data_IF_437245868789
#
_entry.id   IF_437245868789
#
_cell.length_a   1.000
_cell.length_b   1.000
_cell.length_c   1.000
_cell.angle_alpha   90.00
_cell.angle_beta   90.00
_cell.angle_gamma   90.00
#
_symmetry.space_group_name_H-M   'P 1'
#
loop_
_entity.id
_entity.type
_entity.pdbx_description
1 polymer ?
#
# COMPACT_ATOMS: atom_id res chain seq x y z
N UNK A 1 13.93 -74.17 9.24
CA UNK A 1 13.32 -75.32 7.96
C UNK A 1 13.11 -74.57 7.48
N UNK A 2 13.35 -74.92 6.10
CA UNK A 2 12.47 -74.25 4.94
C UNK A 2 13.89 -73.46 4.14
N UNK A 3 14.77 -73.95 3.44
CA UNK A 3 15.79 -73.74 2.80
C UNK A 3 15.31 -73.37 0.77
N UNK A 4 16.18 -72.71 0.10
CA UNK A 4 16.94 -72.95 -1.35
C UNK A 4 15.53 -72.04 -2.84
N UNK A 5 16.13 -71.63 -3.38
CA UNK A 5 17.12 -70.80 -3.74
C UNK A 5 16.81 -70.05 -5.18
N UNK A 6 17.68 -69.54 -5.58
CA UNK A 6 18.56 -69.54 -7.18
C UNK A 6 17.62 -69.08 -8.02
N UNK A 7 17.16 -68.41 -8.87
CA UNK A 7 18.21 -68.51 -9.72
C UNK A 7 18.36 -67.09 -11.00
N UNK A 8 19.10 -66.59 -11.32
CA UNK A 8 19.60 -65.43 -12.70
C UNK A 8 20.06 -66.14 -13.44
N UNK A 9 19.52 -65.98 -15.22
CA UNK A 9 20.12 -65.75 -16.38
C UNK A 9 18.53 -65.48 -16.91
N UNK A 10 17.89 -65.25 -18.16
CA UNK A 10 19.09 -64.40 -19.71
C UNK A 10 18.48 -63.62 -20.35
N UNK A 11 18.89 -63.38 -21.41
CA UNK A 11 18.25 -63.38 -22.88
C UNK A 11 17.57 -61.43 -23.26
N UNK A 12 18.37 -60.53 -23.24
CA UNK A 12 18.37 -59.93 -24.72
C UNK A 12 17.73 -60.47 -26.05
N UNK A 13 16.93 -59.33 -26.61
CA UNK A 13 16.69 -59.18 -27.52
C UNK A 13 16.60 -57.87 -28.22
N UNK A 14 17.58 -57.42 -28.44
CA UNK A 14 17.34 -56.51 -29.59
C UNK A 14 16.34 -56.60 -30.75
N UNK A 15 15.54 -55.92 -31.54
CA UNK A 15 15.68 -55.39 -32.87
C UNK A 15 14.80 -54.03 -33.05
N UNK A 16 15.50 -53.24 -34.10
CA UNK A 16 15.37 -52.00 -34.39
C UNK A 16 14.27 -51.56 -35.36
N UNK A 17 13.79 -50.22 -34.64
CA UNK A 17 13.06 -49.99 -35.92
C UNK A 17 13.48 -48.19 -36.26
N UNK A 18 14.17 -48.02 -37.35
CA UNK A 18 14.65 -47.04 -37.36
C UNK A 18 13.66 -45.96 -38.32
N UNK A 19 14.06 -45.13 -38.47
CA UNK A 19 13.41 -43.36 -38.91
C UNK A 19 12.44 -43.25 -39.71
N UNK A 20 11.45 -42.90 -39.99
CA UNK A 20 10.27 -42.42 -41.41
C UNK A 20 10.44 -40.97 -41.49
N UNK A 21 10.06 -41.57 -43.07
CA UNK A 21 10.74 -40.24 -44.03
C UNK A 21 9.51 -39.26 -44.03
N UNK A 22 10.45 -37.69 -44.43
CA UNK A 22 9.92 -37.03 -45.05
C UNK A 22 9.40 -36.66 -46.71
N UNK A 23 7.47 -36.80 -46.75
CA UNK A 23 7.30 -36.04 -47.84
C UNK A 23 5.92 -35.34 -47.20
N UNK A 24 5.18 -34.61 -47.65
CA UNK A 24 5.68 -33.17 -48.97
C UNK A 24 4.18 -32.67 -48.77
N UNK A 25 4.39 -31.29 -48.97
CA UNK A 25 3.58 -30.29 -50.01
C UNK A 25 1.89 -30.15 -49.54
N UNK A 26 2.03 -28.85 -48.72
CA UNK A 26 0.24 -28.94 -48.58
C UNK A 26 0.51 -26.89 -48.92
N UNK A 27 0.55 -26.53 -49.88
CA UNK A 27 -0.59 -25.22 -50.58
C UNK A 27 -0.54 -24.43 -49.62
N UNK A 28 0.28 -23.36 -49.78
CA UNK A 28 -0.48 -21.54 -49.59
C UNK A 28 -1.59 -21.41 -50.31
N UNK A 29 -3.01 -21.12 -49.35
CA UNK A 29 -3.97 -20.32 -49.76
C UNK A 29 -3.48 -19.44 -48.95
N UNK A 30 -3.23 -18.10 -49.52
CA UNK A 30 -3.38 -16.53 -49.14
C UNK A 30 -4.99 -16.08 -49.06
N UNK A 31 -5.44 -16.37 -48.33
CA UNK A 31 -6.58 -15.31 -48.06
C UNK A 31 -6.45 -13.74 -47.71
N UNK A 32 -6.69 -12.56 -48.52
CA UNK A 32 -6.52 -11.12 -47.81
C UNK A 32 -7.15 -10.78 -46.62
N UNK A 33 -6.71 -10.45 -45.77
CA UNK A 33 -6.94 -10.06 -44.62
C UNK A 33 -7.45 -8.81 -45.00
N UNK A 34 -9.15 -8.22 -44.32
CA UNK A 34 -9.90 -6.68 -45.06
C UNK A 34 -8.93 -5.70 -44.14
N UNK A 35 -8.58 -4.61 -44.48
CA UNK A 35 -8.26 -3.44 -44.05
C UNK A 35 -9.52 -3.20 -42.76
N UNK A 36 -8.40 -2.65 -41.96
CA UNK A 36 -8.87 -1.13 -41.41
C UNK A 36 -10.14 -1.60 -40.50
N UNK A 37 -10.28 -1.79 -39.23
CA UNK A 37 -11.45 -0.83 -38.01
C UNK A 37 -10.64 -0.38 -37.33
N UNK A 38 -9.79 1.35 -37.29
CA UNK A 38 -9.56 1.99 -36.37
C UNK A 38 -10.74 1.94 -34.65
N UNK A 39 -10.29 1.07 -34.45
CA UNK A 39 -11.10 1.01 -33.05
C UNK A 39 -9.83 2.22 -32.03
N UNK A 40 -10.09 2.63 -32.42
CA UNK A 40 -9.54 3.85 -31.47
C UNK A 40 -10.62 4.15 -29.96
N UNK A 41 -10.32 3.64 -29.47
CA UNK A 41 -11.16 3.75 -27.92
C UNK A 41 -10.34 4.96 -27.15
N UNK A 42 -10.14 6.05 -27.60
CA UNK A 42 -9.76 7.33 -26.79
C UNK A 42 -10.45 6.53 -25.30
N UNK A 43 -9.40 7.20 -24.15
CA UNK A 43 -9.87 7.68 -22.86
C UNK A 43 -10.91 8.45 -23.11
N UNK A 44 -12.16 8.58 -22.94
CA UNK A 44 -13.18 9.11 -23.40
C UNK A 44 -12.86 10.54 -21.75
N UNK A 45 -12.04 12.02 -22.15
CA UNK A 45 -12.15 13.04 -21.03
C UNK A 45 -13.50 13.01 -20.78
N UNK A 46 -13.77 12.74 -19.28
CA UNK A 46 -15.17 12.85 -18.98
C UNK A 46 -15.12 14.13 -19.16
N UNK A 47 -16.12 15.06 -19.14
CA UNK A 47 -16.35 16.30 -19.66
C UNK A 47 -16.41 17.16 -18.33
N UNK A 48 -15.34 18.41 -18.23
CA UNK A 48 -14.49 19.11 -17.50
C UNK A 48 -15.65 20.03 -17.17
N UNK A 49 -17.41 19.56 -16.24
CA UNK A 49 -18.08 20.03 -15.83
C UNK A 49 -17.15 21.60 -14.60
N UNK A 50 -17.36 23.02 -15.31
CA UNK A 50 -16.71 24.33 -14.83
C UNK A 50 -17.87 24.24 -13.89
N UNK A 51 -17.34 24.24 -11.86
CA UNK A 51 -18.06 25.01 -11.05
C UNK A 51 -18.10 26.48 -11.51
N UNK A 52 -19.29 27.03 -10.96
CA UNK A 52 -19.88 28.29 -11.11
C UNK A 52 -20.33 28.19 -9.58
N UNK A 53 -19.34 29.15 -8.89
CA UNK A 53 -19.91 29.59 -7.61
C UNK A 53 -20.99 30.28 -7.45
N UNK A 54 -21.52 29.96 -6.11
CA UNK A 54 -22.57 30.71 -5.10
C UNK A 54 -24.10 30.21 -5.45
N UNK A 55 -24.63 29.01 -5.67
CA UNK A 55 -25.96 28.22 -6.21
C UNK A 55 -25.46 27.11 -6.26
N UNK A 56 -24.15 26.45 -6.29
CA UNK A 56 -23.54 24.81 -6.84
C UNK A 56 -24.78 24.14 -6.97
N UNK A 57 -25.74 23.74 -7.12
CA UNK A 57 -26.11 21.94 -7.65
C UNK A 57 -24.88 21.18 -7.29
N UNK A 58 -25.43 20.90 -6.01
CA UNK A 58 -24.57 19.78 -5.27
C UNK A 58 -24.54 18.66 -6.28
N UNK A 59 -23.70 18.34 -7.34
CA UNK A 59 -23.83 17.32 -7.82
C UNK A 59 -23.81 15.58 -7.40
N UNK A 60 -24.98 15.34 -7.89
CA UNK A 60 -25.85 14.10 -6.82
C UNK A 60 -24.08 13.01 -6.53
N UNK A 61 -24.37 12.53 -5.47
CA UNK A 61 -23.43 11.21 -5.03
C UNK A 61 -23.39 9.93 -5.97
N UNK A 62 -22.58 9.78 -6.48
CA UNK A 62 -22.67 8.64 -7.17
C UNK A 62 -22.90 7.28 -6.24
N UNK A 63 -23.52 6.24 -7.32
CA UNK A 63 -23.50 4.72 -6.26
C UNK A 63 -22.63 4.82 -5.59
N UNK A 64 -21.39 4.79 -6.13
CA UNK A 64 -19.71 4.49 -5.67
C UNK A 64 -19.42 5.31 -4.42
N UNK A 65 -20.07 6.45 -4.38
CA UNK A 65 -19.49 7.53 -3.45
C UNK A 65 -20.75 7.47 -2.16
N UNK A 66 -21.85 7.09 -2.73
CA UNK A 66 -22.83 6.47 -1.48
C UNK A 66 -22.51 5.49 -0.42
N UNK A 67 -21.64 4.58 -1.60
CA UNK A 67 -21.95 3.63 -1.21
C UNK A 67 -20.49 3.38 -0.36
N UNK A 68 -19.38 4.20 -0.46
CA UNK A 68 -17.87 4.42 0.42
C UNK A 68 -18.18 5.51 1.66
N UNK A 69 -18.88 6.26 1.34
CA UNK A 69 -20.02 7.13 2.81
C UNK A 69 -20.10 5.96 3.77
N UNK A 70 -21.27 5.10 3.21
CA UNK A 70 -22.06 4.16 4.00
C UNK A 70 -20.71 3.49 4.89
N UNK A 71 -20.03 2.99 3.89
CA UNK A 71 -18.99 2.34 5.01
C UNK A 71 -18.06 2.89 5.76
N UNK A 72 -17.79 4.20 5.69
CA UNK A 72 -16.88 5.33 5.93
C UNK A 72 -17.82 5.27 7.70
N UNK A 73 -18.91 5.99 7.30
CA UNK A 73 -19.98 6.02 8.43
C UNK A 73 -19.65 5.34 9.65
N UNK A 74 -20.12 3.63 8.61
CA UNK A 74 -20.12 2.75 9.97
C UNK A 74 -18.87 2.56 10.90
N UNK A 75 -17.36 2.66 10.15
CA UNK A 75 -15.85 2.41 10.50
C UNK A 75 -16.53 3.60 12.15
N UNK A 76 -16.67 4.75 11.69
CA UNK A 76 -16.22 6.14 12.16
C UNK A 76 -17.01 6.15 13.40
N UNK A 77 -18.32 5.69 13.46
CA UNK A 77 -19.70 5.36 14.63
C UNK A 77 -18.84 4.33 15.84
N UNK A 78 -17.85 3.21 15.51
CA UNK A 78 -18.04 2.44 15.97
C UNK A 78 -18.75 1.69 16.78
N UNK A 79 -19.82 1.49 15.86
CA UNK A 79 -21.28 0.74 16.62
C UNK A 79 -21.50 -0.76 16.16
N UNK A 80 -21.48 -1.61 16.93
CA UNK A 80 -21.35 -2.95 16.10
C UNK A 80 -20.21 -3.64 16.64
N UNK A 81 -20.43 -5.25 16.46
CA UNK A 81 -19.14 -5.96 16.66
C UNK A 81 -18.23 -5.82 15.58
N UNK A 82 -18.46 -5.73 14.27
CA UNK A 82 -17.63 -5.48 12.98
C UNK A 82 -17.11 -4.02 12.73
N UNK A 83 -17.11 -3.16 13.52
CA UNK A 83 -16.74 -1.43 13.74
C UNK A 83 -15.62 -1.57 14.55
N UNK A 84 -15.66 -2.32 15.85
CA UNK A 84 -14.89 -2.78 17.34
C UNK A 84 -13.62 -3.75 16.86
N UNK A 85 -13.65 -4.74 16.22
CA UNK A 85 -12.72 -5.91 15.11
C UNK A 85 -11.67 -4.86 14.10
N UNK A 86 -12.63 -3.72 13.67
CA UNK A 86 -11.87 -3.13 12.36
C UNK A 86 -11.30 -1.84 13.36
N UNK A 87 -11.45 -1.36 14.08
CA UNK A 87 -11.15 -0.43 15.45
C UNK A 87 -9.49 -1.21 15.64
N UNK A 88 -9.46 -2.23 16.47
CA UNK A 88 -8.63 -2.95 16.65
C UNK A 88 -7.83 -3.32 16.17
N UNK A 89 -8.43 -3.79 15.19
CA UNK A 89 -7.17 -4.34 13.62
C UNK A 89 -6.52 -2.97 12.96
N UNK A 90 -7.21 -1.80 12.96
CA UNK A 90 -6.50 -1.18 12.70
C UNK A 90 -5.20 -0.50 13.44
N UNK A 91 -5.33 -0.45 14.73
CA UNK A 91 -4.48 -0.09 16.20
C UNK A 91 -3.73 -0.68 15.99
N UNK A 92 -3.61 -2.17 16.19
CA UNK A 92 -2.51 -3.05 15.43
C UNK A 92 -2.06 -3.11 14.64
N UNK A 93 -2.05 -2.52 13.32
CA UNK A 93 -1.82 -2.23 12.64
C UNK A 93 -0.75 -1.04 12.68
N UNK A 94 -0.65 0.11 13.80
CA UNK A 94 0.20 1.06 14.27
C UNK A 94 -0.79 2.33 13.38
N UNK A 95 -2.21 2.19 12.80
CA UNK A 95 -2.48 3.67 12.33
C UNK A 95 -3.44 4.51 13.78
N UNK A 96 -3.34 5.95 13.26
CA UNK A 96 -3.58 6.94 14.42
C UNK A 96 -4.66 6.96 14.18
N UNK A 97 -5.86 6.91 15.37
CA UNK A 97 -7.54 6.97 15.34
C UNK A 97 -7.68 8.36 15.07
N UNK A 98 -6.93 9.74 15.49
CA UNK A 98 -7.32 10.76 14.72
C UNK A 98 -7.34 11.14 13.70
N UNK A 99 -6.28 10.18 12.99
CA UNK A 99 -6.00 10.66 11.53
C UNK A 99 -7.66 9.94 10.93
N UNK A 100 -7.94 8.87 11.28
CA UNK A 100 -9.08 8.05 10.34
C UNK A 100 -9.68 8.47 9.72
N UNK A 101 -10.57 9.84 10.70
CA UNK A 101 -11.46 10.63 9.79
C UNK A 101 -11.15 11.51 8.44
N UNK A 102 -10.26 11.68 8.51
CA UNK A 102 -9.49 12.10 6.79
C UNK A 102 -9.15 11.02 6.28
N UNK A 103 -9.36 9.81 5.96
CA UNK A 103 -8.62 8.71 5.13
C UNK A 103 -10.13 7.87 4.53
N UNK A 104 -9.41 7.70 3.11
CA UNK A 104 -10.84 7.00 2.28
C UNK A 104 -11.20 5.66 2.52
N UNK A 105 -11.03 4.96 3.97
CA UNK A 105 -11.32 3.96 4.78
C UNK A 105 -12.63 3.91 5.32
N UNK A 106 -13.47 2.44 5.11
CA UNK A 106 -14.78 2.12 6.13
C UNK A 106 -14.61 0.84 6.39
N UNK A 107 -15.74 0.42 6.61
CA UNK A 107 -16.07 -0.97 7.26
C UNK A 107 -17.52 -1.27 6.60
N UNK A 108 -17.48 -2.18 6.27
CA UNK A 108 -18.52 -2.95 5.50
C UNK A 108 -19.39 -3.79 6.15
N UNK A 109 -20.42 -3.44 6.89
CA UNK A 109 -20.93 -4.35 8.47
C UNK A 109 -22.12 -4.84 7.86
N UNK A 110 -22.97 -4.49 6.72
CA UNK A 110 -24.47 -5.30 6.00
C UNK A 110 -24.27 -4.82 4.74
N UNK A 111 -24.61 -6.11 3.72
CA UNK A 111 -24.80 -5.36 1.90
C UNK A 111 -26.15 -4.85 1.96
N UNK A 112 -27.07 -5.62 2.82
CA UNK A 112 -28.14 -5.24 3.14
C UNK A 112 -29.03 -3.55 3.70
N UNK A 113 -27.89 -3.60 4.32
CA UNK A 113 -28.43 -2.13 5.57
C UNK A 113 -27.26 -1.06 4.16
N UNK A 114 -26.60 -1.73 3.52
CA UNK A 114 -25.86 -0.65 2.81
C UNK A 114 -26.50 -0.13 1.40
N UNK A 115 -27.56 -1.17 1.07
CA UNK A 115 -28.23 -1.20 0.06
C UNK A 115 -29.69 -0.09 -0.08
N UNK A 116 -29.92 -0.23 1.21
CA UNK A 116 -31.59 0.32 2.16
C UNK A 116 -30.71 2.30 2.34
N UNK A 117 -29.97 1.97 3.14
CA UNK A 117 -28.60 3.56 2.67
C UNK A 117 -28.98 3.74 1.37
N UNK A 118 -28.14 3.72 0.10
CA UNK A 118 -28.18 3.57 -1.22
C UNK A 118 -29.69 4.54 -1.56
N UNK A 119 -30.68 3.24 -1.15
CA UNK A 119 -31.99 3.64 -1.60
C UNK A 119 -32.32 4.92 -0.67
N UNK A 120 -32.58 5.34 0.41
CA UNK A 120 -32.74 6.57 0.85
C UNK A 120 -32.00 7.43 0.35
N UNK A 121 -30.80 7.92 -0.19
CA UNK A 121 -30.08 8.53 -1.24
C UNK A 121 -30.48 8.69 -2.14
N UNK A 122 -31.33 8.11 -2.78
CA UNK A 122 -31.93 7.86 -4.29
C UNK A 122 -31.51 6.72 -5.21
N UNK A 123 -30.22 6.51 -4.76
CA UNK A 123 -29.81 5.54 -5.70
C UNK A 123 -30.50 4.17 -6.04
N UNK A 124 -31.42 4.00 -7.78
CA UNK A 124 -32.13 3.24 -8.25
C UNK A 124 -31.38 1.73 -7.29
N UNK A 125 -32.78 0.88 -7.58
CA UNK A 125 -32.05 -0.71 -7.18
C UNK A 125 -31.49 -1.48 -8.48
N UNK A 126 -31.58 -1.02 -9.85
CA UNK A 126 -30.89 -1.22 -10.92
C UNK A 126 -29.46 -0.80 -11.15
N UNK A 127 -29.36 0.50 -10.24
CA UNK A 127 -27.63 1.19 -10.47
C UNK A 127 -26.94 0.25 -8.67
N UNK A 128 -27.57 0.28 -7.93
CA UNK A 128 -26.95 -0.63 -6.90
C UNK A 128 -26.70 -2.12 -7.14
N UNK A 129 -27.57 -3.26 -7.40
CA UNK A 129 -27.44 -3.89 -8.41
C UNK A 129 -26.31 -4.32 -9.85
N UNK A 130 -26.23 -2.85 -10.86
CA UNK A 130 -24.99 -2.72 -11.47
C UNK A 130 -23.90 -3.05 -10.86
N UNK A 131 -23.63 -2.43 -9.58
CA UNK A 131 -22.20 -2.97 -8.64
C UNK A 131 -22.07 -4.03 -7.73
N UNK A 132 -22.24 -4.75 -7.90
CA UNK A 132 -22.58 -6.12 -7.70
C UNK A 132 -21.35 -6.35 -6.12
N UNK A 133 -21.99 -5.72 -5.47
CA UNK A 133 -21.14 -5.93 -4.00
C UNK A 133 -21.78 -6.69 -3.22
N UNK A 134 -20.79 -7.46 -3.30
CA UNK A 134 -20.47 -9.74 -2.79
C UNK A 134 -21.04 -9.67 -1.10
N UNK A 135 -21.78 -9.83 -0.08
CA UNK A 135 -22.73 -10.47 0.82
C UNK A 135 -20.77 -11.19 1.74
N UNK A 136 -19.83 -11.77 0.78
CA UNK A 136 -18.86 -11.85 1.28
C UNK A 136 -17.60 -10.54 1.70
N UNK A 137 -18.03 -9.35 1.11
CA UNK A 137 -17.14 -8.39 1.74
C UNK A 137 -17.73 -7.82 2.73
N UNK A 138 -18.78 -8.29 3.84
CA UNK A 138 -19.45 -8.43 5.28
C UNK A 138 -18.22 -8.66 6.16
N UNK A 139 -18.05 -7.30 7.34
CA UNK A 139 -17.12 -7.42 7.83
C UNK A 139 -15.42 -6.94 7.46
N UNK A 140 -15.38 -6.80 6.41
CA UNK A 140 -14.39 -6.18 5.59
C UNK A 140 -14.12 -4.57 5.78
N UNK A 141 -12.90 -4.42 5.85
CA UNK A 141 -12.39 -3.17 5.53
C UNK A 141 -12.22 -2.91 4.06
N UNK A 142 -13.16 -1.54 3.32
CA UNK A 142 -13.36 -0.99 2.34
C UNK A 142 -12.68 -0.09 2.15
N UNK A 143 -12.24 0.56 0.53
CA UNK A 143 -11.85 1.59 0.36
C UNK A 143 -12.07 2.17 -0.86
N UNK A 144 -12.35 3.18 -1.47
CA UNK A 144 -12.58 3.69 -2.52
C UNK A 144 -10.41 3.63 -3.03
N UNK A 145 -10.80 3.19 -4.55
CA UNK A 145 -9.57 3.48 -5.23
C UNK A 145 -10.10 4.33 -6.61
N UNK A 146 -9.20 5.85 -6.68
CA UNK A 146 -9.41 6.82 -7.47
C UNK A 146 -8.63 7.29 -8.10
N UNK A 147 -8.89 7.54 -9.09
CA UNK A 147 -7.79 7.94 -10.77
C UNK A 147 -7.39 9.68 -9.86
N UNK A 148 -6.46 10.19 -10.83
CA UNK A 148 -6.04 11.58 -10.52
C UNK A 148 -7.34 12.68 -10.81
N UNK A 149 -8.46 12.19 -11.57
CA UNK A 149 -9.41 13.23 -11.56
C UNK A 149 -10.56 13.28 -10.19
N UNK A 150 -10.33 12.49 -8.77
CA UNK A 150 -10.73 12.18 -8.07
C UNK A 150 -12.02 11.14 -8.31
N UNK A 151 -12.25 10.48 -9.40
CA UNK A 151 -13.18 9.31 -10.02
C UNK A 151 -12.91 8.17 -8.86
N UNK A 152 -14.16 7.80 -8.87
CA UNK A 152 -13.74 6.58 -8.00
C UNK A 152 -13.95 5.69 -9.14
N UNK A 153 -13.22 4.58 -9.36
CA UNK A 153 -12.66 3.90 -10.47
C UNK A 153 -12.57 2.45 -9.91
N UNK A 154 -12.46 1.97 -8.67
CA UNK A 154 -12.71 0.31 -7.76
C UNK A 154 -12.76 0.68 -6.27
N UNK A 155 -13.00 -0.55 -5.98
CA UNK A 155 -12.74 -0.76 -4.62
C UNK A 155 -11.29 -1.58 -3.80
N UNK A 156 -10.78 -1.45 -3.01
CA UNK A 156 -10.06 -2.19 -2.47
C UNK A 156 -10.51 -2.77 -0.85
N UNK A 157 -11.07 -4.57 -0.58
CA UNK A 157 -11.32 -4.71 0.24
C UNK A 157 -10.54 -5.36 1.35
N UNK A 158 -10.40 -5.90 2.50
CA UNK A 158 -9.63 -6.48 3.47
C UNK A 158 -10.23 -7.22 4.65
N UNK A 159 -10.21 -8.49 4.98
CA UNK A 159 -10.80 -8.79 6.13
C UNK A 159 -9.87 -8.11 7.36
N UNK A 160 -10.82 -8.03 8.43
CA UNK A 160 -10.27 -8.02 9.70
C UNK A 160 -9.42 -8.91 10.35
N UNK A 161 -9.67 -10.15 9.93
CA UNK A 161 -9.25 -11.07 10.85
C UNK A 161 -7.21 -11.29 10.17
N UNK A 162 -6.35 -11.19 11.14
CA UNK A 162 -5.27 -10.94 10.91
C UNK A 162 -4.75 -11.94 10.36
N UNK A 163 -4.82 -13.08 10.06
CA UNK A 163 -4.78 -14.10 9.25
C UNK A 163 -4.89 -13.89 7.68
N UNK A 164 -5.89 -13.18 7.79
CA UNK A 164 -6.43 -12.62 6.50
C UNK A 164 -5.53 -11.79 5.61
N UNK A 165 -4.15 -11.84 4.59
CA UNK A 165 -3.08 -11.37 4.13
C UNK A 165 -3.86 -10.88 2.64
N UNK A 166 -5.23 -11.11 1.69
CA UNK A 166 -5.04 -10.89 0.57
C UNK A 166 -6.58 -9.46 0.44
N UNK A 167 -6.02 -9.24 -0.14
CA UNK A 167 -6.92 -7.65 -0.77
C UNK A 167 -7.50 -8.51 -2.00
N UNK A 168 -9.41 -7.58 -1.74
CA UNK A 168 -9.69 -8.22 -2.94
C UNK A 168 -10.39 -6.52 -3.21
N UNK A 169 -10.24 -6.87 -4.39
CA UNK A 169 -10.41 -5.95 -5.71
C UNK A 169 -11.78 -5.78 -6.43
N UNK A 170 -12.49 -5.32 -6.69
CA UNK A 170 -13.50 -5.30 -7.79
C UNK A 170 -13.48 -5.41 -8.40
N UNK A 171 -12.93 -4.38 -9.33
CA UNK A 171 -12.28 -4.32 -11.19
C UNK A 171 -10.69 -4.83 -11.55
N UNK A 172 -10.14 -5.32 -12.25
CA UNK A 172 -8.86 -5.68 -12.55
C UNK A 172 -8.44 -4.42 -12.84
N UNK A 173 -7.93 -3.51 -11.82
CA UNK A 173 -7.46 -2.08 -11.51
C UNK A 173 -5.64 -2.00 -11.82
N UNK A 174 -5.46 -3.63 -11.37
CA UNK A 174 -3.95 -3.97 -11.53
C UNK A 174 -3.43 -4.15 -13.23
N UNK A 175 -4.43 -3.74 -14.15
CA UNK A 175 -4.19 -3.69 -15.27
C UNK A 175 -4.62 -2.53 -15.71
N UNK A 176 -4.40 -1.39 -14.97
CA UNK A 176 -4.68 -0.14 -14.80
C UNK A 176 -3.18 0.76 -14.47
N UNK A 177 -2.39 1.78 -15.02
CA UNK A 177 -1.54 2.09 -14.54
C UNK A 177 -1.96 3.45 -13.57
N UNK A 178 -2.27 3.14 -12.38
CA UNK A 178 -3.16 3.80 -11.38
C UNK A 178 -2.07 3.10 -9.99
N UNK A 179 -2.25 4.20 -8.96
CA UNK A 179 -1.92 3.95 -7.46
C UNK A 179 -2.81 4.80 -6.94
N UNK A 180 -2.89 3.68 -5.78
CA UNK A 180 -3.68 4.52 -4.46
C UNK A 180 -3.31 5.57 -3.94
N UNK A 181 -4.00 6.47 -4.30
CA UNK A 181 -3.49 7.90 -3.74
C UNK A 181 -3.00 9.19 -4.40
N UNK A 182 -3.30 8.84 -5.73
CA UNK A 182 -2.56 9.15 -6.65
C UNK A 182 -4.05 10.74 -6.71
N UNK A 183 -5.18 10.36 -6.17
CA UNK A 183 -6.22 11.60 -6.15
C UNK A 183 -5.82 12.86 -5.30
N UNK A 184 -4.69 12.42 -4.87
CA UNK A 184 -4.41 13.60 -3.60
C UNK A 184 -3.12 14.31 -3.80
N UNK A 185 -2.60 13.95 -5.07
CA UNK A 185 -1.11 14.28 -5.70
C UNK A 185 -1.85 15.65 -6.60
N UNK A 186 -2.88 15.02 -7.48
CA UNK A 186 -3.79 16.47 -7.99
C UNK A 186 -3.85 17.67 -7.65
N UNK A 187 -4.35 17.97 -6.45
CA UNK A 187 -4.14 19.88 -6.26
C UNK A 187 -2.73 20.09 -5.12
N UNK A 188 -2.01 18.75 -5.17
CA UNK A 188 -0.57 19.40 -4.71
C UNK A 188 0.50 19.53 -5.67
N UNK A 189 0.74 19.04 -6.78
CA UNK A 189 1.40 18.50 -8.16
C UNK A 189 2.68 18.22 -7.29
N UNK A 190 2.92 17.12 -6.21
CA UNK A 190 4.24 17.15 -5.35
C UNK A 190 5.06 16.86 -6.41
N UNK A 191 6.50 17.16 -6.59
CA UNK A 191 7.62 17.16 -7.27
C UNK A 191 8.56 15.57 -6.43
N UNK A 192 7.74 15.23 -5.12
CA UNK A 192 8.62 13.84 -4.75
C UNK A 192 7.18 13.61 -3.64
N UNK A 193 7.33 12.44 -3.63
CA UNK A 193 6.82 11.69 -3.21
C UNK A 193 7.07 10.31 -2.48
N UNK A 194 6.15 9.95 -1.59
CA UNK A 194 6.62 8.14 -0.73
C UNK A 194 6.04 7.37 -1.42
N UNK A 195 6.62 6.01 -1.69
CA UNK A 195 5.75 4.95 -2.26
C UNK A 195 6.09 3.33 -1.46
N UNK A 196 4.95 2.84 -1.24
CA UNK A 196 4.71 1.85 -0.24
C UNK A 196 4.22 0.76 -1.02
N UNK A 197 4.49 -0.58 -0.76
CA UNK A 197 3.71 -1.45 -2.04
C UNK A 197 2.13 -1.95 -1.22
N UNK A 198 1.73 -1.67 -0.01
CA UNK A 198 0.65 -1.74 0.44
C UNK A 198 -0.55 -0.75 0.72
N UNK A 199 -1.51 -0.93 0.33
CA UNK A 199 -2.73 0.04 0.80
C UNK A 199 -2.76 0.72 2.34
N UNK A 200 -2.43 -0.55 3.35
CA UNK A 200 -2.82 -0.41 4.63
C UNK A 200 -1.47 0.79 4.91
N UNK A 201 -0.10 0.12 4.61
CA UNK A 201 0.77 0.94 4.86
C UNK A 201 0.42 2.58 4.55
N UNK A 202 0.08 2.68 3.29
CA UNK A 202 0.01 4.21 2.65
C UNK A 202 -1.17 4.90 3.63
N UNK A 203 -2.16 3.80 4.51
CA UNK A 203 -2.91 4.83 5.03
C UNK A 203 -2.45 4.85 6.74
N UNK A 204 -1.72 4.00 7.02
CA UNK A 204 -1.27 4.07 8.17
C UNK A 204 -0.37 5.21 8.00
N UNK A 205 0.40 5.77 7.30
CA UNK A 205 1.42 6.89 7.15
C UNK A 205 0.54 8.04 7.01
N UNK A 206 -0.52 7.95 6.32
CA UNK A 206 -1.46 9.55 6.18
C UNK A 206 -1.82 9.45 7.34
N UNK A 207 -2.84 8.25 8.36
CA UNK A 207 -3.03 8.76 9.75
C UNK A 207 -2.14 9.21 10.46
N UNK A 208 -0.80 9.44 10.32
CA UNK A 208 0.36 10.10 11.02
C UNK A 208 0.37 11.54 10.30
N UNK A 209 0.18 12.22 9.42
CA UNK A 209 0.19 13.35 8.13
C UNK A 209 1.64 13.51 8.07
N UNK A 210 1.79 12.29 7.34
CA UNK A 210 2.64 11.65 6.32
C UNK A 210 2.30 11.97 5.19
N UNK A 211 2.49 12.90 4.25
CA UNK A 211 2.04 12.82 2.91
C UNK A 211 3.29 13.97 2.15
N UNK A 212 3.36 13.68 0.51
CA UNK A 212 2.65 12.83 -0.14
C UNK A 212 2.88 10.93 -0.15
N UNK A 213 1.77 10.99 0.50
CA UNK A 213 2.20 9.05 0.01
C UNK A 213 1.38 8.41 -0.79
N UNK A 214 1.67 7.47 -1.62
CA UNK A 214 0.93 6.62 -2.87
C UNK A 214 1.48 4.89 -2.13
N UNK A 215 0.33 4.10 -3.06
CA UNK A 215 0.39 2.65 -3.04
C UNK A 215 0.85 2.02 -3.94
N UNK A 216 1.34 1.11 -4.64
CA UNK A 216 1.39 0.51 -5.32
C UNK A 216 0.22 -0.84 -5.30
N UNK A 217 -0.30 -1.26 -4.42
CA UNK A 217 -0.45 -2.44 -3.88
C UNK A 217 -0.11 -3.73 -4.43
N UNK A 218 1.31 -4.05 -4.73
CA UNK A 218 1.72 -4.50 -5.55
C UNK A 218 3.27 -4.27 -5.26
N UNK A 219 4.38 -5.39 -5.16
CA UNK A 219 5.62 -5.57 -4.80
C UNK A 219 6.13 -4.41 -6.04
N UNK A 220 7.33 -3.70 -5.48
CA UNK A 220 8.15 -2.84 -6.62
C UNK A 220 8.29 -3.51 -7.61
N UNK A 221 8.66 -4.86 -7.59
CA UNK A 221 9.16 -5.23 -9.02
C UNK A 221 8.43 -5.92 -10.22
N UNK A 222 6.95 -5.35 -9.49
CA UNK A 222 5.70 -5.77 -10.19
C UNK A 222 5.12 -4.89 -10.58
N UNK A 223 5.63 -3.78 -10.40
CA UNK A 223 5.01 -2.11 -10.48
C UNK A 223 5.54 -2.22 -12.35
N UNK A 224 4.00 -1.98 -13.25
CA UNK A 224 3.93 -1.87 -14.76
C UNK A 224 4.76 -0.72 -15.06
N UNK A 225 5.99 -0.42 -15.91
CA UNK A 225 6.27 0.27 -17.08
C UNK A 225 6.05 1.43 -16.67
N UNK A 226 4.15 1.59 -17.53
CA UNK A 226 3.54 2.38 -17.70
C UNK A 226 2.80 3.29 -16.27
N UNK A 227 2.89 2.82 -15.36
CA UNK A 227 2.69 3.45 -14.12
C UNK A 227 3.84 4.70 -13.58
N UNK A 228 5.31 4.00 -13.88
CA UNK A 228 6.03 4.70 -13.56
C UNK A 228 6.80 6.24 -14.55
N UNK A 229 5.84 5.75 -16.14
CA UNK A 229 5.30 6.45 -16.90
C UNK A 229 4.89 7.52 -16.64
N UNK A 230 3.64 7.57 -15.85
CA UNK A 230 2.53 8.08 -15.53
C UNK A 230 2.58 9.02 -13.89
N UNK A 231 3.29 8.59 -13.56
CA UNK A 231 4.16 9.46 -12.25
C UNK A 231 4.83 10.96 -12.95
N UNK A 232 6.05 10.29 -13.74
CA UNK A 232 6.17 11.40 -14.49
C UNK A 232 5.58 12.25 -15.17
N UNK A 233 4.67 12.20 -15.93
CA UNK A 233 3.48 12.71 -16.72
C UNK A 233 2.65 13.55 -15.64
N UNK A 234 2.54 13.40 -14.62
CA UNK A 234 2.29 14.08 -13.75
C UNK A 234 3.12 15.30 -12.63
N UNK A 235 3.90 15.25 -12.94
CA UNK A 235 4.91 15.90 -12.31
C UNK A 235 6.04 15.61 -11.07
N UNK A 236 5.48 14.40 -10.92
CA UNK A 236 6.04 13.61 -10.25
C UNK A 236 7.86 13.45 -10.57
N UNK A 237 8.59 13.82 -9.81
CA UNK A 237 10.07 13.68 -10.62
C UNK A 237 11.41 12.84 -9.29
N UNK A 238 10.17 12.91 -8.39
CA UNK A 238 11.14 11.56 -7.65
C UNK A 238 10.14 10.57 -6.69
N UNK A 239 10.73 9.69 -6.47
CA UNK A 239 9.90 8.30 -5.52
C UNK A 239 10.69 7.78 -4.95
N UNK A 240 10.27 8.08 -3.38
CA UNK A 240 11.06 7.08 -2.34
C UNK A 240 10.26 6.35 -1.88
N UNK A 241 11.12 4.87 -2.10
CA UNK A 241 10.55 3.55 -2.02
C UNK A 241 10.55 2.93 -0.13
N UNK A 242 9.52 3.13 0.35
CA UNK A 242 9.61 2.71 1.60
C UNK A 242 9.23 1.46 1.58
N UNK A 243 10.10 0.19 1.68
CA UNK A 243 9.48 -1.33 1.57
C UNK A 243 9.99 -1.80 2.81
N UNK A 244 8.37 -2.26 3.75
CA UNK A 244 7.98 -2.53 4.68
C UNK A 244 8.62 -4.10 4.88
N UNK A 245 9.14 -4.75 6.33
CA UNK A 245 9.91 -5.67 6.49
C UNK A 245 11.25 -5.55 7.01
N UNK A 246 11.88 -6.55 7.62
CA UNK A 246 13.40 -7.01 7.94
C UNK A 246 13.97 -7.01 6.86
N UNK A 247 13.60 -8.01 5.57
CA UNK A 247 14.87 -7.26 4.62
C UNK A 247 13.75 -7.82 3.44
N UNK A 248 14.73 -6.94 2.25
CA UNK A 248 13.91 -6.63 0.84
C UNK A 248 14.50 -7.55 0.12
N UNK A 249 14.59 -8.60 -0.55
CA UNK A 249 15.90 -9.32 -1.24
C UNK A 249 16.37 -8.34 -2.33
N UNK A 250 17.30 -8.66 -2.58
CA UNK A 250 18.43 -7.34 -3.77
C UNK A 250 17.36 -7.76 -5.10
N UNK A 251 16.82 -9.15 -5.65
CA UNK A 251 16.08 -9.05 -6.85
C UNK A 251 14.81 -8.52 -7.09
N UNK A 252 14.34 -7.97 -6.02
CA UNK A 252 13.01 -7.46 -6.09
C UNK A 252 13.20 -5.66 -6.64
N UNK A 253 14.42 -5.04 -5.21
CA UNK A 253 15.04 -3.82 -5.93
C UNK A 253 15.88 -3.78 -7.28
N UNK A 254 15.93 -4.85 -7.91
CA UNK A 254 16.67 -4.89 -9.23
C UNK A 254 15.67 -5.14 -9.87
N UNK A 255 14.93 -5.78 -9.86
CA UNK A 255 13.05 -5.72 -10.73
C UNK A 255 12.88 -4.51 -10.89
N UNK A 256 12.61 -3.59 -9.79
CA UNK A 256 12.07 -2.26 -9.87
C UNK A 256 12.76 -1.31 -10.62
N UNK A 257 13.98 -1.66 -10.58
CA UNK A 257 15.01 -0.40 -11.03
C UNK A 257 14.45 -1.24 -12.83
N UNK A 258 14.40 -2.51 -13.49
CA UNK A 258 13.83 -2.80 -14.33
C UNK A 258 12.81 -2.39 -15.16
N UNK A 259 11.73 -2.39 -14.27
CA UNK A 259 10.60 -2.01 -14.68
C UNK A 259 10.53 -0.33 -14.94
N UNK A 260 10.99 -0.25 -13.97
CA UNK A 260 11.41 1.96 -13.97
C UNK A 260 12.04 2.01 -15.30
N UNK A 261 13.25 1.65 -15.40
CA UNK A 261 14.18 1.70 -17.18
C UNK A 261 13.37 1.41 -18.08
N UNK A 262 12.11 0.48 -18.15
CA UNK A 262 11.44 -0.03 -19.46
C UNK A 262 10.40 1.60 -19.65
N UNK A 263 10.40 2.08 -18.93
CA UNK A 263 9.45 3.63 -18.87
C UNK A 263 9.93 4.21 -19.92
N UNK A 264 9.23 5.00 -20.25
CA UNK A 264 9.98 6.04 -21.64
C UNK A 264 10.60 7.01 -20.69
N UNK A 265 9.97 7.82 -19.81
CA UNK A 265 9.86 8.72 -18.47
C UNK A 265 9.73 8.25 -17.26
N UNK A 266 10.66 8.31 -16.60
CA UNK A 266 10.89 7.95 -15.35
C UNK A 266 11.43 8.76 -14.07
N UNK A 267 10.81 9.02 -13.10
CA UNK A 267 11.05 9.72 -11.31
C UNK A 267 12.41 8.75 -11.48
N UNK A 268 13.29 10.06 -10.46
CA UNK A 268 14.58 9.28 -10.07
C UNK A 268 13.48 8.28 -8.39
N UNK A 269 14.72 7.48 -8.56
CA UNK A 269 13.89 6.03 -7.65
C UNK A 269 15.18 6.40 -6.29
N UNK A 270 14.61 6.45 -5.06
CA UNK A 270 15.18 6.63 -4.03
C UNK A 270 14.83 5.24 -3.09
N UNK A 271 15.75 5.25 -2.33
CA UNK A 271 15.16 3.83 -0.97
C UNK A 271 15.48 4.40 0.20
N UNK A 272 14.81 4.00 1.08
CA UNK A 272 14.88 3.80 2.61
C UNK A 272 15.52 2.19 2.52
N UNK A 273 17.03 2.05 3.11
CA UNK A 273 17.22 0.50 3.52
C UNK A 273 16.09 0.01 4.42
N UNK A 274 15.75 -1.29 4.44
CA UNK A 274 14.72 -2.02 5.24
C UNK A 274 15.09 -2.11 6.47
N UNK A 275 16.46 -1.90 6.76
CA UNK A 275 17.25 -2.41 8.06
C UNK A 275 16.85 -1.10 9.23
N UNK A 276 16.48 0.59 8.30
CA UNK A 276 16.86 1.86 8.83
C UNK A 276 15.59 1.56 9.19
N UNK A 277 14.17 1.10 8.23
CA UNK A 277 12.85 1.05 8.84
C UNK A 277 12.36 0.95 10.14
N UNK A 278 11.82 0.60 10.91
CA UNK A 278 11.05 -0.31 12.05
C UNK A 278 10.31 -1.19 11.49
N UNK A 279 10.03 -2.11 12.24
CA UNK A 279 9.26 -3.44 11.24
C UNK A 279 7.88 -2.47 10.95
N UNK A 280 7.31 -2.18 11.82
CA UNK A 280 6.21 -1.00 11.57
C UNK A 280 6.01 -0.21 11.34
N UNK A 281 5.83 0.38 10.06
CA UNK A 281 5.81 1.92 9.55
C UNK A 281 5.08 2.59 10.37
N UNK A 282 3.49 2.41 11.09
CA UNK A 282 3.42 3.19 11.94
C UNK A 282 3.57 3.41 13.39
N UNK A 283 4.06 2.52 14.00
CA UNK A 283 5.02 2.45 15.30
C UNK A 283 6.19 3.44 14.39
N UNK A 284 6.93 3.42 13.57
CA UNK A 284 8.15 4.15 12.88
C UNK A 284 7.82 5.91 12.65
N UNK A 285 6.31 5.88 12.18
CA UNK A 285 5.81 7.16 12.18
C UNK A 285 5.01 7.86 13.12
N UNK A 286 4.90 6.96 14.61
CA UNK A 286 4.58 7.45 15.88
C UNK A 286 5.61 7.92 16.60
N UNK A 287 7.03 7.47 16.09
CA UNK A 287 8.33 7.68 17.08
C UNK A 287 9.11 8.76 16.40
N UNK A 288 8.61 8.93 15.29
CA UNK A 288 9.38 10.28 14.45
C UNK A 288 8.65 11.30 14.95
N UNK A 289 7.27 11.12 14.49
CA UNK A 289 6.33 12.16 14.65
C UNK A 289 6.49 12.97 13.61
N UNK A 290 5.27 13.84 12.94
CA UNK A 290 5.16 14.04 11.46
C UNK A 290 6.26 15.07 10.91
N UNK A 291 6.49 15.74 12.18
CA UNK A 291 7.70 17.33 11.68
C UNK A 291 9.09 16.30 11.88
N UNK A 292 9.62 15.75 12.12
CA UNK A 292 10.82 14.61 11.39
C UNK A 292 11.14 13.60 10.78
N UNK A 293 9.56 13.33 10.66
CA UNK A 293 9.57 11.93 9.51
C UNK A 293 10.12 12.40 8.06
N UNK A 294 9.47 13.39 6.78
CA UNK A 294 10.30 14.04 6.25
C UNK A 294 11.70 14.58 6.04
N UNK A 295 12.79 15.22 7.43
CA UNK A 295 13.89 15.41 7.32
C UNK A 295 14.64 14.26 6.93
N UNK A 296 13.94 13.37 8.26
CA UNK A 296 15.09 11.97 8.53
C UNK A 296 14.74 11.05 7.48
N UNK A 297 14.19 11.02 5.99
CA UNK A 297 13.94 10.31 5.18
C UNK A 297 14.85 10.57 4.20
N UNK A 298 15.04 12.38 3.84
CA UNK A 298 15.81 12.86 2.96
C UNK A 298 17.16 12.33 3.61
N UNK A 299 17.37 12.70 4.65
CA UNK A 299 18.81 12.47 5.19
C UNK A 299 19.70 10.57 5.02
N UNK A 300 18.56 9.74 5.14
CA UNK A 300 18.68 7.88 5.20
C UNK A 300 18.55 7.43 4.08
N UNK A 301 17.81 8.50 3.17
CA UNK A 301 17.59 7.61 1.75
C UNK A 301 18.68 7.26 0.51
N UNK A 302 18.86 6.38 -0.03
CA UNK A 302 19.90 6.11 -0.72
C UNK A 302 19.65 5.92 -2.45
N UNK A 303 20.34 6.57 -3.44
CA UNK A 303 20.00 6.34 -4.92
C UNK A 303 19.39 4.87 -5.15
N UNK A 304 18.26 4.31 -5.80
CA UNK A 304 18.52 3.39 -6.27
C UNK A 304 18.50 3.57 -7.88
N UNK A 305 17.73 4.42 -8.77
CA UNK A 305 18.22 4.99 -9.94
C UNK A 305 18.23 6.53 -9.96
N UNK A 306 19.33 7.07 -10.44
CA UNK A 306 19.37 8.51 -10.59
C UNK A 306 21.37 8.78 -10.07
N UNK A 307 21.89 9.92 -10.67
CA UNK A 307 22.98 10.40 -10.45
C UNK A 307 23.47 10.99 -9.24
N UNK A 308 24.33 10.59 -8.12
CA UNK A 308 25.11 10.95 -6.72
C UNK A 308 25.51 12.56 -7.08
N UNK A 309 25.46 13.02 -8.65
CA UNK A 309 26.72 13.51 -8.75
C UNK A 309 26.42 15.24 -9.16
N UNK A 310 24.77 15.43 -9.33
CA UNK A 310 24.18 16.92 -8.45
C UNK A 310 23.98 17.20 -7.19
N UNK A 311 24.38 16.65 -6.25
CA UNK A 311 24.20 17.03 -5.10
C UNK A 311 25.20 17.87 -4.74
N UNK A 312 25.58 19.18 -5.52
CA UNK A 312 26.19 20.38 -4.38
C UNK A 312 25.08 20.08 -3.18
N UNK A 313 25.85 20.00 -1.77
CA UNK A 313 24.88 20.45 -1.24
C UNK A 313 24.86 21.66 -0.92
N UNK A 314 23.29 22.09 -0.83
CA UNK A 314 23.23 23.55 -1.00
C UNK A 314 23.61 23.97 0.54
N UNK A 315 24.48 24.67 0.66
CA UNK A 315 25.05 25.39 2.65
C UNK A 315 23.73 25.63 2.95
N UNK A 316 23.26 25.06 4.23
CA UNK A 316 22.09 25.63 4.68
C UNK A 316 22.91 26.64 5.04
N UNK A 317 22.66 27.98 4.69
CA UNK A 317 22.88 29.53 5.34
C UNK A 317 21.99 30.42 4.65
N UNK A 318 20.51 29.60 5.88
CA UNK A 318 19.44 30.41 5.83
C UNK A 318 20.40 31.46 6.77
N UNK A 319 20.81 32.78 6.83
CA UNK A 319 21.13 33.15 7.79
C UNK A 319 19.57 34.48 8.29
N UNK A 320 19.13 33.59 9.43
CA UNK A 320 18.02 34.31 9.95
C UNK A 320 18.48 35.82 10.17
N UNK A 321 17.74 36.90 9.23
CA UNK A 321 17.73 38.30 9.35
C UNK A 321 16.94 38.32 11.12
N UNK A 322 17.78 38.21 12.18
CA UNK A 322 17.21 39.12 13.53
C UNK A 322 16.51 40.16 13.38
N UNK A 323 15.12 39.88 13.05
CA UNK A 323 14.14 41.47 12.88
C UNK A 323 14.01 41.48 14.45
N UNK A 324 14.86 42.41 14.98
CA UNK A 324 14.19 43.46 16.01
C UNK A 324 12.91 43.96 16.08
N UNK A 325 12.01 43.43 16.56
CA UNK A 325 11.02 44.11 16.83
C UNK A 325 10.62 44.40 18.54
N UNK A 326 10.41 46.03 18.37
CA UNK A 326 11.21 46.22 19.58
C UNK A 326 9.15 46.18 20.41
N UNK A 327 9.16 46.05 21.51
CA UNK A 327 8.01 45.67 22.50
C UNK A 327 7.68 47.29 23.47
N UNK A 328 6.17 47.54 23.06
CA UNK A 328 5.90 48.73 24.14
C UNK A 328 5.25 47.82 25.48
N UNK A 329 5.62 48.29 26.24
CA UNK A 329 5.12 48.11 27.73
C UNK A 329 4.27 48.95 28.11
N UNK A 330 2.87 47.70 28.70
CA UNK A 330 2.01 48.43 29.65
C UNK A 330 1.66 46.92 30.27
N UNK A 331 1.76 46.74 31.61
CA UNK A 331 1.67 47.89 32.78
C UNK A 331 0.53 46.74 33.57
N UNK A 332 0.42 46.59 34.28
CA UNK A 332 -0.10 45.99 36.19
C UNK A 332 -1.73 45.36 35.58
N UNK A 333 -2.01 44.45 36.66
CA UNK A 333 -2.29 44.35 37.79
C UNK A 333 -2.95 43.05 37.86
N UNK A 334 -2.61 41.93 39.08
CA UNK A 334 -3.33 41.36 39.79
C UNK A 334 -3.24 40.38 40.35
N UNK A 335 -2.85 40.29 41.54
CA UNK A 335 -2.59 39.76 42.95
C UNK A 335 -3.48 38.15 42.54
N UNK A 336 -2.88 37.64 43.25
CA UNK A 336 -4.09 36.06 43.45
C UNK A 336 -3.18 35.35 44.49
N UNK A 337 -2.54 35.06 45.88
CA UNK A 337 -2.32 34.23 46.85
C UNK A 337 -2.50 32.82 46.63
N UNK A 338 -1.08 31.88 46.83
CA UNK A 338 -1.01 30.94 47.03
C UNK A 338 -2.03 30.38 47.89
N UNK A 339 -2.11 28.56 48.28
CA UNK A 339 -1.18 27.79 49.26
C UNK A 339 -1.05 26.63 48.74
N UNK A 340 0.38 26.66 48.84
CA UNK A 340 1.37 25.46 49.04
C UNK A 340 1.16 24.39 49.96
N UNK A 341 0.65 23.22 49.00
CA UNK A 341 0.25 21.97 49.26
C UNK A 341 1.53 20.90 49.34
N UNK A 342 2.04 20.62 50.26
CA UNK A 342 3.01 19.51 50.32
C UNK A 342 3.06 18.06 50.89
N UNK A 343 3.63 17.53 49.84
CA UNK A 343 3.28 16.26 49.91
C UNK A 343 4.26 15.41 49.86
N UNK A 344 4.89 14.91 51.04
CA UNK A 344 6.24 13.79 50.33
C UNK A 344 5.69 12.66 50.43
N UNK A 345 6.83 11.86 49.78
CA UNK A 345 6.15 10.55 49.51
C UNK A 345 7.71 9.80 48.94
N UNK A 346 8.32 9.39 49.77
CA UNK A 346 9.54 8.75 49.84
C UNK A 346 9.39 7.38 49.01
N UNK A 347 10.74 7.14 47.80
CA UNK A 347 11.05 5.78 47.15
C UNK A 347 10.76 4.50 47.95
N UNK A 348 10.19 3.53 47.62
CA UNK A 348 10.16 2.14 47.72
C UNK A 348 11.30 1.08 46.81
N UNK A 349 12.48 1.15 47.14
CA UNK A 349 13.30 0.50 46.75
C UNK A 349 13.42 -1.11 46.67
N UNK A 350 12.90 -1.41 45.84
CA UNK A 350 12.86 -2.97 45.69
C UNK A 350 14.38 -3.41 45.17
N UNK A 351 15.37 -3.63 46.31
CA UNK A 351 16.62 -4.89 45.94
C UNK A 351 15.87 -5.85 45.72
N UNK A 352 16.59 -6.75 44.38
CA UNK A 352 16.55 -7.91 44.39
C UNK A 352 18.07 -8.40 43.91
N UNK A 353 18.61 -9.29 44.89
CA UNK A 353 20.30 -9.77 44.92
C UNK A 353 20.40 -11.00 44.40
N UNK A 354 21.13 -11.73 43.49
CA UNK A 354 21.24 -12.92 43.55
C UNK A 354 20.09 -13.68 42.54
N UNK A 355 20.68 -14.36 41.84
CA UNK A 355 22.13 -15.81 41.47
C UNK A 355 22.48 -16.00 40.43
N UNK A 356 24.30 -15.68 40.46
CA UNK A 356 25.30 -16.22 39.63
C UNK A 356 24.77 -18.09 39.12
N UNK A 357 24.80 -18.55 38.22
CA UNK A 357 25.30 -20.12 38.03
C UNK A 357 25.51 -20.31 36.68
N UNK A 358 27.08 -19.80 37.03
CA UNK A 358 28.31 -20.54 36.32
C UNK A 358 28.01 -22.72 36.04
N UNK A 359 28.66 -22.88 34.24
CA UNK A 359 29.16 -23.97 34.04
C UNK A 359 27.92 -24.42 33.34
N UNK A 360 28.13 -24.31 31.81
CA UNK A 360 27.57 -25.64 30.65
C UNK A 360 28.00 -25.35 29.67
N UNK A 361 29.22 -26.08 29.07
CA UNK A 361 29.94 -26.41 27.76
C UNK A 361 29.42 -26.06 26.41
N UNK A 362 30.35 -25.24 25.57
CA UNK A 362 30.85 -25.41 24.25
C UNK A 362 30.51 -26.51 23.63
N UNK A 363 29.36 -26.83 23.00
CA UNK A 363 29.27 -27.52 21.90
C UNK A 363 28.81 -26.84 20.50
N UNK A 364 29.80 -27.15 19.64
CA UNK A 364 29.79 -26.58 18.14
C UNK A 364 27.82 -26.66 17.63
N UNK A 365 27.29 -25.32 17.48
CA UNK A 365 26.48 -25.96 16.77
C UNK A 365 26.14 -26.57 15.41
N UNK A 366 26.30 -27.63 15.07
CA UNK A 366 25.76 -28.36 13.77
C UNK A 366 25.04 -27.13 12.81
N UNK A 367 25.78 -26.95 11.60
CA UNK A 367 24.24 -26.20 11.04
C UNK A 367 23.34 -27.27 10.81
N UNK A 368 22.16 -27.11 10.98
CA UNK A 368 21.23 -27.39 10.47
C UNK A 368 20.77 -27.54 9.35
N UNK A 369 20.63 -28.18 8.40
CA UNK A 369 20.50 -28.83 6.80
C UNK A 369 19.46 -27.36 6.40
N UNK A 370 20.04 -26.68 6.17
CA UNK A 370 18.75 -25.44 5.38
C UNK A 370 17.48 -26.27 4.78
N UNK A 371 16.40 -26.18 5.84
CA UNK A 371 15.05 -26.07 5.28
C UNK A 371 15.13 -25.78 3.82
N UNK A 372 14.57 -25.78 2.71
CA UNK A 372 14.76 -25.13 1.82
C UNK A 372 13.23 -24.29 2.06
N UNK A 373 13.47 -22.95 1.99
CA UNK A 373 12.52 -21.90 2.10
C UNK A 373 11.99 -22.03 1.05
N UNK A 374 11.08 -22.49 0.68
CA UNK A 374 10.02 -22.03 -0.44
C UNK A 374 9.12 -21.28 -0.25
N UNK A 375 9.50 -20.34 -1.29
CA UNK A 375 9.05 -18.96 -1.37
C UNK A 375 7.57 -19.22 -1.50
N UNK A 376 6.45 -19.29 -0.64
CA UNK A 376 5.16 -19.89 -0.45
C UNK A 376 4.43 -18.44 -0.66
N UNK A 377 5.01 -17.30 -0.24
CA UNK A 377 4.44 -15.80 0.10
C UNK A 377 4.72 -14.89 -0.73
N UNK A 378 4.98 -15.24 -2.11
CA UNK A 378 4.92 -14.39 -3.38
C UNK A 378 4.26 -14.66 -4.69
N UNK A 379 3.06 -14.82 -4.34
CA UNK A 379 1.74 -15.07 -5.16
C UNK A 379 1.41 -13.65 -5.54
N UNK A 380 0.32 -13.36 -6.83
CA UNK A 380 -0.17 -12.55 -6.96
C UNK A 380 -0.85 -11.89 -5.52
N UNK A 381 -1.46 -10.88 -5.30
CA UNK A 381 -2.80 -10.69 -4.29
C UNK A 381 -4.13 -10.61 -4.39
N UNK A 382 -4.27 -11.22 -5.77
CA UNK A 382 -5.19 -11.88 -6.49
C UNK A 382 -6.63 -12.32 -5.81
N UNK A 383 -7.63 -11.90 -5.14
CA UNK A 383 -8.94 -12.07 -5.45
C UNK A 383 -9.76 -11.07 -5.81
N UNK A 384 -10.52 -11.09 -7.12
CA UNK A 384 -11.31 -10.50 -7.32
C UNK A 384 -12.48 -11.13 -6.62
N UNK A 385 -13.24 -9.79 -6.19
CA UNK A 385 -14.37 -10.31 -5.17
C UNK A 385 -15.76 -10.27 -6.35
N UNK A 386 -15.48 -9.54 -7.41
CA UNK A 386 -16.63 -9.62 -8.34
C UNK A 386 -16.82 -10.87 -9.74
N UNK A 387 -16.83 -12.30 -8.67
CA UNK A 387 -17.35 -13.42 -9.26
C UNK A 387 -18.53 -14.07 -8.38
N UNK A 388 -19.67 -13.95 -8.94
CA UNK A 388 -20.14 -15.69 -8.73
C UNK A 388 -19.45 -16.32 -9.78
#
# INVERSE_FOLDING_TARGET
MSSFPMEAAEMARLDKRGPRPASGDAVSSAQPMPDSADNRLGPSRPAMRRNADEGGVREALTPDEVFADYCRGVLLRQEGEAAVRARAFLESAGMNWSGIPGLPIGMLDSTIAARDYAAKAGISPQDWKARRISPKLEGCLVGPIREFSGEIVTFWARATDPDSRYYLFRDRWDQRPIAFGMERLAPLRPSHVFAVERILDALVLRSWGVEPVLAFARRFDQVLPEVWGELTRWGILQVTLLPVGSEVPAWVLQGARDQARRSNTRPELWLIPPRRIAPSLGRWAAELGQAAFTPWISEHRVPLLGHPSDFKRVPAAVSVSKSAATVPAHGEDSDATLPTGAGDSAPTSLRVDGTASEDGRAEKPSRPGGQEIRPKDGGPLDGCFCFD
#
